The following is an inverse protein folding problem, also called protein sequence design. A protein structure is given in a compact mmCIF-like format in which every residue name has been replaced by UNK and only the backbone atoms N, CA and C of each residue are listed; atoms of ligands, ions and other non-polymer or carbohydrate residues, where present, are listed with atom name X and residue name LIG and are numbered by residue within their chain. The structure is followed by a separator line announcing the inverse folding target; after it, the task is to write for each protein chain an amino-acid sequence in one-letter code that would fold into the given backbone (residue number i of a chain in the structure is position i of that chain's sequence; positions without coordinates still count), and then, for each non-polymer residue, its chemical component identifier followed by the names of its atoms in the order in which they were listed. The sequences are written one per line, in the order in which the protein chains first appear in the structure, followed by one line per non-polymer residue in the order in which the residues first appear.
data_IF_978108640335
#
_entry.id   IF_978108640335
#
_cell.length_a   1.000
_cell.length_b   1.000
_cell.length_c   1.000
_cell.angle_alpha   90.00
_cell.angle_beta   90.00
_cell.angle_gamma   90.00
#
_symmetry.space_group_name_H-M   'P 1'
#
loop_
_entity.id
_entity.type
_entity.pdbx_description
1 polymer ?
#
# COMPACT_ATOMS: atom_id res chain seq x y z
N UNK A 1 20.35 22.61 -7.34
CA UNK A 1 19.78 21.83 -8.23
C UNK A 1 19.79 20.49 -7.78
N UNK A 2 18.85 20.01 -6.67
CA UNK A 2 19.03 18.61 -6.77
C UNK A 2 18.03 17.82 -8.60
N UNK A 3 18.73 17.42 -9.02
CA UNK A 3 18.32 16.71 -10.36
C UNK A 3 16.87 15.83 -10.14
N UNK A 4 15.84 15.81 -10.84
CA UNK A 4 14.81 14.97 -11.21
C UNK A 4 15.07 13.50 -10.84
N UNK A 5 15.88 13.10 -10.08
CA UNK A 5 16.39 11.46 -9.92
C UNK A 5 14.91 10.69 -10.28
N UNK A 6 15.33 10.29 -11.72
CA UNK A 6 14.19 9.53 -12.42
C UNK A 6 14.19 8.27 -11.83
N UNK A 7 13.11 7.30 -11.68
CA UNK A 7 13.05 6.13 -11.83
C UNK A 7 14.61 5.58 -11.70
N UNK A 8 14.08 4.44 -10.57
CA UNK A 8 16.07 3.91 -10.74
C UNK A 8 16.13 2.84 -11.37
N UNK A 9 17.39 2.45 -12.31
CA UNK A 9 17.04 1.42 -13.48
C UNK A 9 17.05 0.32 -13.06
N UNK A 10 16.63 -0.58 -14.12
CA UNK A 10 15.96 -1.73 -13.30
C UNK A 10 17.69 -2.62 -13.04
N UNK A 11 19.16 -2.11 -13.68
CA UNK A 11 20.13 -2.51 -13.01
C UNK A 11 20.57 -2.41 -11.99
N UNK A 12 20.01 -1.17 -11.35
CA UNK A 12 19.98 -0.75 -10.00
C UNK A 12 20.26 -1.93 -8.78
N UNK A 13 21.01 -2.03 -7.76
CA UNK A 13 19.78 -2.46 -6.42
C UNK A 13 18.99 -2.76 -6.51
N UNK A 14 18.58 -4.02 -5.76
CA UNK A 14 17.20 -3.89 -5.36
C UNK A 14 16.24 -3.16 -4.20
N UNK A 15 17.17 -3.06 -3.83
CA UNK A 15 17.26 -2.51 -1.92
C UNK A 15 16.94 -0.58 -2.22
N UNK A 16 18.11 -0.20 -3.61
CA UNK A 16 17.71 1.28 -4.08
C UNK A 16 16.37 1.49 -4.64
N UNK A 17 15.85 0.28 -5.48
CA UNK A 17 14.82 0.84 -6.17
C UNK A 17 13.46 0.82 -5.08
N UNK A 18 13.38 -0.41 -4.16
CA UNK A 18 12.14 -0.31 -3.11
C UNK A 18 12.38 1.22 -1.85
N UNK A 19 13.79 1.26 -1.76
CA UNK A 19 14.24 2.65 -1.11
C UNK A 19 13.31 3.23 -1.87
N UNK A 20 13.68 3.75 -3.20
CA UNK A 20 12.85 4.93 -4.33
C UNK A 20 11.37 4.47 -4.04
N UNK A 21 10.83 3.28 -4.20
CA UNK A 21 9.37 2.99 -4.03
C UNK A 21 8.85 3.88 -2.70
N UNK A 22 9.56 3.21 -1.56
CA UNK A 22 9.14 3.93 0.07
C UNK A 22 8.82 5.23 0.02
N UNK A 23 10.42 5.66 -0.49
CA UNK A 23 9.96 7.58 -0.39
C UNK A 23 8.82 8.25 -0.79
N UNK A 24 9.11 7.89 -2.24
CA UNK A 24 7.96 8.73 -3.18
C UNK A 24 6.75 8.24 -2.52
N UNK A 25 6.19 6.84 -2.09
CA UNK A 25 4.89 6.52 -1.76
C UNK A 25 4.64 7.43 -0.41
N UNK A 26 5.91 7.39 0.84
CA UNK A 26 6.04 8.24 1.92
C UNK A 26 5.66 9.73 1.71
N UNK A 27 6.23 10.16 0.82
CA UNK A 27 6.14 11.56 0.38
C UNK A 27 4.81 12.03 -0.35
N UNK A 28 4.48 11.22 -1.08
CA UNK A 28 3.14 11.40 -1.83
C UNK A 28 1.97 11.44 -0.51
N UNK A 29 1.85 10.51 0.44
CA UNK A 29 0.41 10.33 1.08
C UNK A 29 0.89 11.51 2.25
N UNK A 30 2.13 11.99 2.60
CA UNK A 30 2.29 13.01 3.10
C UNK A 30 1.62 14.81 2.87
N UNK A 31 2.74 14.72 1.52
CA UNK A 31 2.18 16.07 0.67
C UNK A 31 0.74 16.07 0.26
N UNK A 32 0.02 15.04 0.28
CA UNK A 32 -1.08 15.17 0.00
C UNK A 32 -2.34 14.96 0.64
N UNK A 33 -2.25 14.62 2.37
CA UNK A 33 -2.71 14.25 3.83
C UNK A 33 -3.30 13.11 3.01
N UNK A 34 -3.09 12.26 2.35
CA UNK A 34 -3.90 10.94 2.18
C UNK A 34 -4.88 10.10 3.42
N UNK A 35 -5.63 10.33 2.81
CA UNK A 35 -7.03 9.41 4.39
C UNK A 35 -6.63 8.00 3.99
N UNK A 36 -6.58 7.37 5.13
CA UNK A 36 -5.96 5.91 5.25
C UNK A 36 -6.95 5.32 4.72
N UNK A 37 -8.51 5.39 4.07
CA UNK A 37 -8.95 4.47 3.24
C UNK A 37 -8.71 4.22 2.00
N UNK A 38 -8.06 5.52 1.57
CA UNK A 38 -7.96 6.04 0.24
C UNK A 38 -6.62 5.18 0.01
N UNK A 39 -5.40 5.58 0.67
CA UNK A 39 -4.43 4.43 0.55
C UNK A 39 -4.43 2.49 0.88
N UNK A 40 -5.45 2.73 1.56
CA UNK A 40 -6.04 1.03 1.74
C UNK A 40 -6.39 0.72 0.68
N UNK A 41 -7.21 1.29 -0.21
CA UNK A 41 -8.03 0.84 -1.77
C UNK A 41 -6.89 0.45 -2.76
N UNK A 42 -5.92 1.46 -2.85
CA UNK A 42 -4.51 1.78 -3.57
C UNK A 42 -3.94 0.60 -3.11
N UNK A 43 -3.24 -0.13 -2.00
CA UNK A 43 -2.34 -0.78 -1.67
C UNK A 43 -3.16 -1.85 -1.96
N UNK A 44 -4.41 -2.02 -1.64
CA UNK A 44 -5.50 -3.55 -2.02
C UNK A 44 -5.46 -4.44 -3.06
N UNK A 45 -5.31 -3.30 -4.02
CA UNK A 45 -4.86 -3.30 -5.51
C UNK A 45 -4.02 -3.89 -5.86
N UNK A 46 -2.65 -3.18 -5.57
CA UNK A 46 -1.53 -3.75 -6.02
C UNK A 46 -1.20 -5.26 -5.55
N UNK A 47 -1.46 -5.43 -3.97
CA UNK A 47 -1.18 -6.41 -3.32
C UNK A 47 -1.79 -7.46 -4.21
N UNK A 48 -2.56 -7.45 -4.02
CA UNK A 48 -4.02 -8.58 -5.34
C UNK A 48 -3.24 -8.66 -6.21
N UNK A 49 -2.97 -7.84 -7.23
CA UNK A 49 -2.21 -7.78 -8.54
C UNK A 49 -1.04 -8.69 -8.47
N UNK A 50 0.08 -8.53 -7.52
CA UNK A 50 1.53 -9.00 -7.24
C UNK A 50 1.01 -10.59 -6.73
N UNK A 51 0.35 -10.37 -5.47
CA UNK A 51 -0.18 -11.91 -5.20
C UNK A 51 -0.66 -13.13 -6.19
N UNK A 52 -1.07 -12.30 -6.98
CA UNK A 52 -1.93 -13.16 -8.03
C UNK A 52 -1.23 -13.46 -8.98
N UNK A 53 -0.31 -12.61 -9.98
CA UNK A 53 1.18 -13.06 -10.61
C UNK A 53 2.17 -14.31 -10.47
N UNK A 54 2.43 -13.90 -8.55
CA UNK A 54 2.97 -14.41 -8.05
C UNK A 54 2.85 -16.06 -8.06
N UNK A 55 1.54 -16.00 -7.60
CA UNK A 55 0.78 -17.39 -7.50
C UNK A 55 0.81 -17.96 -8.86
N UNK A 56 0.19 -17.70 -9.74
CA UNK A 56 -0.14 -18.06 -10.89
C UNK A 56 1.86 -18.40 -11.27
N UNK A 57 2.79 -18.13 -11.24
CA UNK A 57 4.23 -18.34 -11.43
C UNK A 57 4.09 -19.85 -10.75
N UNK A 58 3.84 -19.40 -9.31
CA UNK A 58 4.48 -20.73 -8.65
C UNK A 58 3.66 -21.90 -8.83
N UNK A 59 2.28 -21.65 -9.28
CA UNK A 59 1.34 -22.95 -9.69
C UNK A 59 2.04 -23.95 -10.73
N UNK A 60 2.85 -22.83 -11.64
CA UNK A 60 3.26 -23.62 -12.94
C UNK A 60 4.49 -23.76 -12.86
N UNK A 61 5.31 -23.57 -11.47
CA UNK A 61 6.63 -24.11 -11.62
C UNK A 61 6.47 -24.99 -10.65
N UNK A 62 5.08 -25.63 -10.00
CA UNK A 62 4.97 -26.42 -9.03
C UNK A 62 5.99 -25.95 -7.56
N UNK A 63 5.99 -24.38 -7.28
CA UNK A 63 6.27 -24.35 -5.77
C UNK A 63 5.01 -23.93 -5.36
N UNK A 64 5.35 -23.33 -3.63
CA UNK A 64 4.31 -22.76 -2.78
C UNK A 64 5.15 -21.70 -2.41
N UNK A 65 4.38 -20.69 -2.15
CA UNK A 65 4.42 -19.49 -1.68
C UNK A 65 4.66 -19.19 -0.23
N UNK A 66 5.27 -18.55 0.63
CA UNK A 66 5.51 -18.12 1.97
C UNK A 66 4.51 -17.70 2.36
N UNK A 67 3.32 -18.34 3.68
CA UNK A 67 2.56 -17.23 4.05
C UNK A 67 2.42 -15.93 4.59
N UNK A 68 3.87 -15.91 4.70
CA UNK A 68 4.23 -14.29 5.23
C UNK A 68 4.29 -13.10 3.77
N UNK A 69 3.64 -14.07 2.71
CA UNK A 69 3.50 -13.14 1.11
C UNK A 69 2.20 -13.26 1.12
N UNK A 70 1.39 -14.25 0.92
CA UNK A 70 0.12 -14.54 0.84
C UNK A 70 -0.70 -14.07 1.97
N UNK A 71 -0.61 -14.29 3.19
CA UNK A 71 -1.55 -13.52 4.13
C UNK A 71 -0.99 -11.99 4.85
N UNK A 72 -2.06 -11.15 5.30
CA UNK A 72 -2.12 -9.91 5.86
C UNK A 72 -1.40 -10.46 7.24
N UNK A 73 0.05 -9.49 7.16
CA UNK A 73 0.45 -9.83 8.94
C UNK A 73 -0.08 -9.63 10.03
N UNK A 74 -0.12 -10.29 10.99
CA UNK A 74 -0.62 -10.03 12.41
C UNK A 74 -0.78 -8.69 12.55
N UNK A 75 -1.71 -7.98 13.43
CA UNK A 75 -1.52 -6.61 13.35
C UNK A 75 -2.55 -6.87 14.97
N UNK A 76 -1.46 -5.86 15.70
CA UNK A 76 -2.26 -5.61 18.07
C UNK A 76 -3.05 -5.01 17.57
N UNK A 77 -4.79 -5.11 17.55
CA UNK A 77 -5.73 -4.49 17.36
C UNK A 77 -6.22 -4.25 18.69
N UNK A 78 -6.89 -3.47 19.17
CA UNK A 78 -7.93 -3.66 20.07
C UNK A 78 -9.16 -4.33 20.26
N UNK A 79 -9.42 -4.95 21.00
CA UNK A 79 -10.61 -6.19 20.49
C UNK A 79 -12.08 -5.55 20.53
N UNK A 80 -11.97 -3.77 20.93
CA UNK A 80 -13.06 -3.61 20.63
C UNK A 80 -13.63 -3.35 18.53
N UNK A 81 -14.52 -4.20 18.05
CA UNK A 81 -15.12 -4.21 17.02
C UNK A 81 -15.21 -2.72 16.79
N UNK A 82 -15.02 -2.60 15.09
CA UNK A 82 -15.21 -0.52 14.95
C UNK A 82 -16.53 -0.96 14.63
N UNK A 83 -17.42 0.10 15.35
CA UNK A 83 -18.54 0.59 15.60
C UNK A 83 -18.70 1.45 13.52
N UNK A 84 -18.56 0.82 12.75
CA UNK A 84 -18.93 1.33 11.54
C UNK A 84 -20.41 1.34 11.29
N UNK A 85 -21.37 0.68 11.96
CA UNK A 85 -22.56 0.87 11.68
C UNK A 85 -23.57 1.79 11.64
N UNK A 86 -22.68 2.78 11.76
CA UNK A 86 -23.50 4.49 11.37
C UNK A 86 -23.44 5.09 10.35
N UNK A 87 -22.84 4.22 9.24
CA UNK A 87 -22.51 4.93 7.59
C UNK A 87 -22.53 4.27 6.67
N UNK A 88 -22.93 4.55 5.66
CA UNK A 88 -23.88 3.73 4.74
C UNK A 88 -21.85 3.37 3.86
N UNK A 89 -21.44 2.29 3.16
CA UNK A 89 -20.72 1.91 2.40
C UNK A 89 -20.58 2.66 1.38
N UNK A 90 -21.70 3.02 0.44
CA UNK A 90 -21.98 3.67 -0.77
C UNK A 90 -21.60 5.06 -0.53
N UNK A 91 -22.17 5.93 0.45
CA UNK A 91 -21.56 7.06 1.03
C UNK A 91 -20.10 7.30 1.34
N UNK A 92 -19.51 6.21 1.57
CA UNK A 92 -17.62 5.94 1.99
C UNK A 92 -17.20 6.51 0.71
N UNK A 93 -17.53 5.27 -0.21
CA UNK A 93 -16.90 5.05 -1.29
C UNK A 93 -17.58 6.52 -2.23
N UNK A 94 -18.91 7.05 -2.32
CA UNK A 94 -18.82 8.64 -3.29
C UNK A 94 -18.28 10.02 -2.30
N UNK A 95 -17.49 9.41 -1.11
CA UNK A 95 -16.43 10.85 -1.13
C UNK A 95 -15.20 10.30 -0.83
N UNK A 96 -14.96 9.64 -1.97
CA UNK A 96 -13.56 9.06 -1.97
C UNK A 96 -12.90 10.32 -3.27
N UNK A 97 -11.55 10.61 -2.73
CA UNK A 97 -11.26 11.65 -3.78
C UNK A 97 -10.60 10.10 -5.48
N UNK A 98 -10.62 10.50 -6.13
CA UNK A 98 -10.36 9.23 -6.81
C UNK A 98 -9.13 9.72 -8.19
N UNK A 99 -9.42 11.23 -8.10
CA UNK A 99 -7.80 11.59 -9.29
C UNK A 99 -6.40 11.45 -8.00
N UNK A 100 -6.90 11.86 -6.75
CA UNK A 100 -6.00 11.92 -5.65
C UNK A 100 -5.30 10.05 -6.18
N UNK A 101 -6.05 9.01 -5.66
CA UNK A 101 -5.60 7.31 -5.83
C UNK A 101 -5.27 7.51 -7.22
N UNK A 102 -5.82 7.97 -8.76
CA UNK A 102 -5.18 7.32 -9.04
C UNK A 102 -3.75 7.85 -9.82
N UNK A 103 -3.36 8.87 -8.77
CA UNK A 103 -2.47 9.60 -9.02
C UNK A 103 -1.17 8.42 -7.76
N UNK A 104 -1.46 8.34 -7.02
CA UNK A 104 -0.86 6.78 -6.31
C UNK A 104 -0.93 5.97 -6.91
N UNK A 105 -1.81 5.44 -7.13
CA UNK A 105 -1.90 4.13 -8.29
C UNK A 105 -0.93 3.88 -9.56
N UNK A 106 -0.87 5.35 -10.26
CA UNK A 106 0.23 5.69 -11.04
C UNK A 106 1.18 5.59 -10.65
N UNK A 107 1.52 6.30 -9.45
CA UNK A 107 3.02 6.15 -8.98
C UNK A 107 3.50 4.88 -8.38
N UNK A 108 2.67 4.31 -8.16
CA UNK A 108 3.13 2.43 -7.27
C UNK A 108 3.32 1.66 -9.15
N UNK A 109 2.74 1.93 -10.07
CA UNK A 109 2.52 1.13 -11.75
C UNK A 109 4.08 1.70 -11.96
N UNK A 110 4.25 2.72 -12.08
CA UNK A 110 5.26 3.46 -12.95
C UNK A 110 7.03 2.86 -12.32
N UNK A 111 7.16 2.84 -10.52
CA UNK A 111 7.62 2.91 -10.20
C UNK A 111 8.04 1.45 -10.31
N UNK A 112 7.27 0.14 -10.39
CA UNK A 112 7.19 -0.93 -9.97
C UNK A 112 7.80 -1.63 -11.42
N UNK A 113 7.10 -0.90 -12.56
CA UNK A 113 7.62 -1.69 -14.04
C UNK A 113 8.83 -0.83 -14.77
N UNK A 114 8.91 0.29 -14.28
CA UNK A 114 10.00 0.96 -14.96
C UNK A 114 11.16 0.46 -14.69
N UNK A 115 11.67 0.13 -13.17
CA UNK A 115 12.17 -0.10 -12.20
C UNK A 115 12.52 -1.66 -12.35
N UNK A 116 11.34 -2.38 -12.41
CA UNK A 116 11.14 -3.92 -13.08
C UNK A 116 11.64 -4.30 -11.53
N UNK A 117 11.07 -4.02 -10.44
CA UNK A 117 10.72 -4.63 -9.49
C UNK A 117 10.38 -6.06 -8.63
N UNK A 118 11.09 -6.60 -8.21
CA UNK A 118 10.79 -8.28 -7.91
C UNK A 118 9.91 -8.32 -7.10
N UNK A 119 8.55 -9.17 -7.80
CA UNK A 119 7.29 -9.28 -6.62
C UNK A 119 7.42 -9.70 -5.88
N UNK A 120 8.60 -10.59 -5.28
CA UNK A 120 8.71 -10.87 -3.80
C UNK A 120 9.09 -9.86 -2.82
N UNK A 121 9.94 -9.48 -2.72
CA UNK A 121 10.55 -7.95 -2.10
C UNK A 121 9.23 -6.82 -1.97
N UNK A 122 8.70 -6.04 -3.47
CA UNK A 122 7.69 -5.58 -3.48
C UNK A 122 6.47 -5.81 -2.97
N UNK A 123 6.27 -7.13 -2.79
CA UNK A 123 4.91 -7.23 -2.46
C UNK A 123 5.32 -7.15 -0.54
N UNK A 124 6.33 -7.37 0.04
CA UNK A 124 6.57 -7.41 1.72
C UNK A 124 6.45 -6.16 1.60
N UNK A 125 6.86 -5.45 1.15
CA UNK A 125 6.42 -3.94 1.57
C UNK A 125 5.62 -3.36 1.37
N UNK A 126 4.52 -3.59 0.37
CA UNK A 126 3.26 -3.35 0.39
C UNK A 126 2.17 -4.22 1.71
N UNK A 127 2.84 -5.10 2.45
CA UNK A 127 2.42 -6.08 3.63
C UNK A 127 2.66 -5.10 4.60
N UNK A 128 3.73 -4.30 4.82
CA UNK A 128 4.17 -3.83 5.67
C UNK A 128 3.13 -2.38 5.44
N UNK A 129 3.40 -2.12 4.94
CA UNK A 129 2.33 -0.73 4.50
C UNK A 129 0.96 -1.60 5.19
N UNK A 130 0.38 -2.26 4.17
CA UNK A 130 -0.93 -3.30 4.59
C UNK A 130 -0.97 -3.19 6.06
N UNK A 131 0.06 -3.64 6.75
CA UNK A 131 0.19 -4.07 8.49
C UNK A 131 -0.37 -2.38 9.40
N UNK A 132 0.63 -1.05 8.94
CA UNK A 132 0.14 0.27 9.44
C UNK A 132 -0.93 0.77 9.09
N UNK A 133 -1.25 0.44 7.74
CA UNK A 133 -2.90 1.13 7.49
C UNK A 133 -4.11 0.01 7.95
N UNK A 134 -4.17 -1.18 8.90
CA UNK A 134 -4.68 -2.19 9.18
C UNK A 134 -4.84 -1.83 10.43
N UNK A 135 -4.06 -1.36 11.14
CA UNK A 135 -4.00 -1.10 12.77
C UNK A 135 -4.93 0.37 13.13
N UNK A 136 -4.25 1.38 11.68
CA UNK A 136 -5.33 2.54 12.01
C UNK A 136 -6.51 2.33 11.73
N UNK A 137 -7.24 1.75 10.69
CA UNK A 137 -8.23 1.22 10.44
C UNK A 137 -9.33 0.13 11.30
N UNK A 138 -8.47 -0.64 11.86
CA UNK A 138 -9.07 -1.06 13.63
C UNK A 138 -8.99 -0.40 14.19
N UNK A 139 -8.10 1.14 14.67
CA UNK A 139 -8.69 1.93 15.48
C UNK A 139 -9.64 2.89 14.84
N UNK A 140 -10.46 3.12 14.01
CA UNK A 140 -11.04 4.00 13.43
C UNK A 140 -12.49 3.87 14.14
N UNK A 141 -12.98 4.78 15.07
CA UNK A 141 -14.37 4.35 15.59
C UNK A 141 -15.76 5.33 14.95
N UNK A 142 -15.10 6.24 13.70
CA UNK A 142 -16.20 7.02 12.73
C UNK A 142 -15.36 6.93 11.37
N UNK A 143 -16.62 7.91 10.71
CA UNK A 143 -16.03 8.02 9.23
C UNK A 143 -15.04 9.29 9.44
N UNK A 144 -15.13 10.22 10.34
CA UNK A 144 -13.79 11.06 10.42
C UNK A 144 -12.69 10.58 10.20
N UNK A 145 -12.37 9.58 10.64
CA UNK A 145 -11.16 8.19 11.58
C UNK A 145 -10.26 8.26 10.07
N UNK A 146 -11.24 7.38 9.47
CA UNK A 146 -11.17 6.57 7.95
C UNK A 146 -10.98 7.81 7.20
N UNK A 147 -11.34 9.32 6.79
CA UNK A 147 -10.80 10.55 6.39
C UNK A 147 -9.87 10.97 6.94
N UNK A 148 -9.24 10.84 8.18
CA UNK A 148 -7.96 11.28 8.28
C UNK A 148 -6.82 11.13 7.62
N UNK A 149 -5.82 11.78 7.25
CA UNK A 149 -4.63 11.58 7.09
C UNK A 149 -3.64 10.41 7.75
N UNK A 150 -3.52 9.47 7.01
CA UNK A 150 -2.52 8.93 7.74
C UNK A 150 -1.29 9.01 8.16
N UNK A 151 -1.02 8.34 9.43
CA UNK A 151 0.17 8.52 10.49
C UNK A 151 0.74 7.71 10.54
N UNK A 152 2.45 8.30 10.10
CA UNK A 152 3.25 7.13 9.59
C UNK A 152 4.19 7.35 10.75
N UNK A 153 4.97 6.22 10.94
CA UNK A 153 6.15 6.21 12.31
C UNK A 153 7.07 7.74 11.88
N UNK A 154 7.78 8.45 12.90
CA UNK A 154 8.54 9.31 12.43
C UNK A 154 10.36 7.98 11.60
N UNK A 155 10.22 7.18 11.80
CA UNK A 155 11.19 6.34 10.55
C UNK A 155 10.92 5.04 10.15
N UNK A 156 9.73 5.82 9.25
CA UNK A 156 8.52 4.98 8.51
C UNK A 156 9.25 4.62 6.97
#
# INVERSE_FOLDING_TARGET
MDEDAGVPAPEAPVEERLLFLQENMVNFVNQFNMPVIEVALVLSKYIRILLESLQKTAQSNDEVLPLSLIEPWHIEAQDEVPRIDSFSLETLLGSLDEDRMDILDTLIRTILNESQLPFTPALTLLREWEALIRVQLANANGPGQLFSPIDLPEDF
#
